data_IF_943412567832
#
_entry.id   IF_943412567832
#
_cell.length_a   1.000
_cell.length_b   1.000
_cell.length_c   1.000
_cell.angle_alpha   90.00
_cell.angle_beta   90.00
_cell.angle_gamma   90.00
#
_symmetry.space_group_name_H-M   'P 1'
#
loop_
_entity.id
_entity.type
_entity.pdbx_description
1 polymer ?
#
# COMPACT_ATOMS: atom_id res chain seq x y z
N UNK A 1 19.83 -6.50 6.43
CA UNK A 1 18.55 -5.30 5.97
C UNK A 1 18.41 -4.50 6.57
N UNK A 2 19.30 -3.38 6.22
CA UNK A 2 18.92 -2.37 7.03
C UNK A 2 18.28 -1.18 6.75
N UNK A 3 17.00 -1.44 5.38
CA UNK A 3 16.46 -0.03 5.06
C UNK A 3 15.44 0.27 5.87
N UNK A 4 15.97 1.84 6.00
CA UNK A 4 15.37 2.67 6.68
C UNK A 4 13.52 2.65 6.74
N UNK A 5 13.41 2.04 5.38
CA UNK A 5 11.83 1.85 5.06
C UNK A 5 10.59 1.00 5.68
N UNK A 6 11.38 0.14 6.02
CA UNK A 6 10.88 -1.34 6.88
C UNK A 6 11.03 -1.01 8.57
N UNK A 7 12.00 -0.43 9.00
CA UNK A 7 11.94 0.47 10.56
C UNK A 7 10.59 1.39 10.75
N UNK A 8 10.36 2.27 9.35
CA UNK A 8 9.42 3.02 9.68
C UNK A 8 7.73 2.60 9.70
N UNK A 9 7.36 1.44 9.04
CA UNK A 9 6.70 0.55 8.37
C UNK A 9 6.35 -0.07 9.72
N UNK A 10 7.42 -1.02 10.58
CA UNK A 10 6.98 -1.33 11.98
C UNK A 10 7.12 -0.59 12.92
N UNK A 11 7.48 0.29 13.28
CA UNK A 11 6.67 1.65 14.34
C UNK A 11 5.69 2.14 14.00
N UNK A 12 4.99 1.76 12.59
CA UNK A 12 3.51 2.18 12.24
C UNK A 12 2.71 1.35 12.52
N UNK A 13 3.01 -0.16 12.46
CA UNK A 13 2.35 -1.02 13.05
C UNK A 13 2.40 -1.70 13.95
N UNK A 14 3.38 -1.32 15.46
CA UNK A 14 3.96 -1.35 16.42
C UNK A 14 2.47 -0.94 17.34
N UNK A 15 1.97 0.30 16.58
CA UNK A 15 1.24 1.33 17.03
C UNK A 15 -0.17 0.65 17.37
N UNK A 16 -1.20 1.07 18.28
CA UNK A 16 -2.74 0.19 18.31
C UNK A 16 -3.32 0.50 16.72
N UNK A 17 -4.22 -0.36 16.73
CA UNK A 17 -5.00 -0.81 15.52
C UNK A 17 -5.51 0.52 15.30
N UNK A 18 -6.57 1.16 15.95
CA UNK A 18 -6.71 2.50 16.05
C UNK A 18 -6.47 3.73 15.37
N UNK A 19 -4.71 3.47 15.54
CA UNK A 19 -4.21 4.73 14.52
C UNK A 19 -3.46 3.78 13.65
N UNK A 20 -3.52 3.01 13.32
CA UNK A 20 -2.87 2.64 11.73
C UNK A 20 -3.50 3.02 10.51
N UNK A 21 -2.58 3.23 9.84
CA UNK A 21 -3.37 4.18 8.27
C UNK A 21 -4.77 3.30 7.62
N UNK A 22 -5.42 4.48 7.42
CA UNK A 22 -6.62 4.25 6.70
C UNK A 22 -6.44 5.17 5.16
N UNK A 23 -6.29 4.47 3.60
CA UNK A 23 -6.29 5.19 3.10
C UNK A 23 -6.94 4.39 1.86
N UNK A 24 -7.85 5.35 1.36
CA UNK A 24 -8.94 5.74 -0.20
C UNK A 24 -8.14 5.38 -0.98
N UNK A 25 -8.93 4.63 -2.27
CA UNK A 25 -7.91 4.54 -3.32
C UNK A 25 -7.90 5.58 -4.37
N UNK A 26 -8.90 6.86 -3.82
CA UNK A 26 -8.84 7.87 -4.76
C UNK A 26 -7.06 9.03 -4.12
N UNK A 27 -6.78 8.85 -2.73
CA UNK A 27 -5.91 8.92 -1.99
C UNK A 27 -4.73 8.36 -2.99
N UNK A 28 -4.62 7.24 -3.16
CA UNK A 28 -3.61 6.31 -3.91
C UNK A 28 -3.37 6.94 -5.26
N UNK A 29 -4.43 6.98 -6.09
CA UNK A 29 -4.51 7.30 -7.46
C UNK A 29 -4.02 9.14 -7.81
N UNK A 30 -4.27 9.31 -6.74
CA UNK A 30 -3.93 11.23 -7.03
C UNK A 30 -2.16 11.13 -6.88
N UNK A 31 -1.60 10.34 -5.93
CA UNK A 31 -0.50 10.64 -5.41
C UNK A 31 0.52 9.84 -6.24
N UNK A 32 0.43 8.38 -6.26
CA UNK A 32 0.82 7.55 -6.37
C UNK A 32 1.26 7.33 -8.37
N UNK A 33 2.35 7.50 -8.57
CA UNK A 33 3.09 7.70 -10.20
C UNK A 33 2.45 6.29 -10.51
N UNK A 34 2.48 5.89 -12.08
CA UNK A 34 2.47 4.83 -13.19
C UNK A 34 4.24 4.48 -13.27
N UNK A 35 4.21 3.34 -12.68
CA UNK A 35 5.48 2.52 -11.90
C UNK A 35 6.26 2.80 -10.21
N UNK A 36 5.21 3.26 -9.57
CA UNK A 36 5.26 3.29 -8.23
C UNK A 36 5.01 2.39 -7.03
N UNK A 37 5.58 2.11 -6.14
CA UNK A 37 4.49 0.80 -5.32
C UNK A 37 3.98 1.56 -4.03
N UNK A 38 2.41 1.63 -4.32
CA UNK A 38 2.15 2.52 -2.49
C UNK A 38 2.67 1.30 -1.69
N UNK A 39 2.72 1.92 -0.71
CA UNK A 39 2.98 1.16 1.02
C UNK A 39 1.53 1.34 1.91
N UNK A 40 0.92 0.77 2.23
CA UNK A 40 -0.01 1.67 3.70
C UNK A 40 0.22 0.46 4.76
N UNK A 41 0.45 0.84 5.87
CA UNK A 41 1.09 0.22 7.11
C UNK A 41 -0.48 0.33 8.21
N UNK A 42 -1.30 -0.43 7.49
CA UNK A 42 -2.41 -0.79 7.66
C UNK A 42 -3.68 -0.79 6.52
N UNK A 43 -4.97 -0.11 6.43
CA UNK A 43 -6.18 -1.27 6.08
C UNK A 43 -6.17 -0.10 4.35
N UNK A 44 -6.27 -0.73 3.48
CA UNK A 44 -6.91 0.41 2.35
C UNK A 44 -8.19 0.06 2.17
N UNK A 45 -9.20 0.96 2.13
CA UNK A 45 -10.72 1.24 1.55
C UNK A 45 -11.30 1.59 0.19
N UNK A 46 -12.15 0.88 -0.38
CA UNK A 46 -12.39 1.00 -1.64
C UNK A 46 -13.09 2.46 -2.30
N UNK A 47 -13.19 3.90 -1.21
CA UNK A 47 -13.52 4.97 -1.52
C UNK A 47 -13.00 5.63 -2.61
N UNK A 48 -13.49 6.21 -3.83
CA UNK A 48 -13.40 6.18 -4.51
C UNK A 48 -12.72 5.47 -5.58
N UNK A 49 -12.28 6.03 -7.32
CA UNK A 49 -11.76 5.04 -8.24
C UNK A 49 -9.98 5.12 -8.74
N UNK A 50 -9.52 4.26 -8.66
CA UNK A 50 -8.36 4.11 -9.45
C UNK A 50 -8.25 3.80 -10.42
N UNK A 51 -7.81 4.52 -11.65
CA UNK A 51 -7.38 5.03 -13.25
C UNK A 51 -5.97 4.54 -13.61
N UNK A 52 -5.16 4.63 -12.36
CA UNK A 52 -3.92 4.20 -12.57
C UNK A 52 -3.51 2.60 -12.57
N UNK A 53 -3.03 1.80 -13.38
CA UNK A 53 -2.05 0.70 -13.05
C UNK A 53 -1.23 0.55 -12.18
N UNK A 54 -1.34 0.29 -10.68
CA UNK A 54 -0.08 0.90 -9.64
C UNK A 54 0.27 -0.43 -8.84
N UNK A 55 0.92 -0.56 -8.42
CA UNK A 55 0.96 -1.66 -7.32
C UNK A 55 0.79 -1.43 -5.67
N UNK A 56 -0.13 -2.02 -5.13
CA UNK A 56 -0.40 -1.44 -3.94
C UNK A 56 -0.43 -2.63 -3.02
N UNK A 57 0.85 -2.39 -2.08
CA UNK A 57 1.25 -3.43 -0.90
C UNK A 57 0.38 -2.83 0.28
N UNK A 58 -0.38 -3.53 1.28
CA UNK A 58 -0.93 -3.46 2.58
C UNK A 58 -1.11 -4.09 3.70
N UNK A 59 -1.58 -3.63 4.83
CA UNK A 59 -1.59 -5.17 5.85
C UNK A 59 -2.78 -5.79 5.68
N UNK A 60 -3.92 -4.93 5.48
CA UNK A 60 -5.06 -5.63 5.10
C UNK A 60 -5.84 -4.53 3.68
N UNK A 61 -6.94 -5.26 2.84
CA UNK A 61 -7.45 -4.82 2.45
C UNK A 61 -9.12 -5.00 2.43
N UNK A 62 -10.38 -3.88 2.27
CA UNK A 62 -11.49 -4.37 1.89
C UNK A 62 -11.90 -5.06 0.79
N UNK A 63 -12.52 -5.87 0.66
CA UNK A 63 -12.93 -7.05 -0.47
C UNK A 63 -13.71 -5.98 -1.60
N UNK A 64 -13.81 -4.74 -1.53
CA UNK A 64 -14.52 -4.20 -2.35
C UNK A 64 -13.59 -3.37 -2.77
N UNK A 65 -12.16 -3.32 -2.17
CA UNK A 65 -10.91 -2.59 -2.52
C UNK A 65 -10.09 -3.48 -3.85
N UNK A 66 -9.65 -4.68 -3.30
CA UNK A 66 -9.25 -5.69 -3.86
C UNK A 66 -9.97 -5.75 -4.98
N UNK A 67 -11.60 -6.23 -5.23
CA UNK A 67 -11.95 -6.04 -6.23
C UNK A 67 -11.98 -4.65 -7.65
N UNK A 68 -11.62 -3.45 -7.07
CA UNK A 68 -11.47 -2.27 -7.89
C UNK A 68 -10.11 -1.89 -7.84
N UNK A 69 -8.69 -2.38 -7.40
CA UNK A 69 -7.91 -2.84 -7.70
C UNK A 69 -7.29 -3.40 -9.11
N UNK A 70 -7.89 -4.87 -8.76
CA UNK A 70 -8.08 -5.50 -9.86
C UNK A 70 -8.70 -5.60 -11.00
N UNK A 71 -9.99 -4.67 -11.27
CA UNK A 71 -10.46 -4.42 -12.28
C UNK A 71 -9.81 -3.05 -12.63
N UNK A 72 -8.78 -2.21 -12.06
CA UNK A 72 -8.14 -1.34 -12.63
C UNK A 72 -6.77 -2.00 -13.47
N UNK A 73 -6.68 -2.89 -12.98
CA UNK A 73 -5.40 -3.73 -13.58
C UNK A 73 -3.88 -3.45 -12.53
N UNK A 74 -4.17 -2.98 -12.08
CA UNK A 74 -3.15 -2.87 -10.59
C UNK A 74 -3.22 -3.79 -9.99
N UNK A 75 -2.01 -4.61 -8.92
CA UNK A 75 -1.56 -5.87 -8.15
C UNK A 75 -1.75 -5.36 -6.88
N UNK A 76 -2.27 -6.39 -6.37
CA UNK A 76 -2.59 -6.30 -4.23
C UNK A 76 -1.38 -6.91 -4.09
N UNK A 77 -0.47 -6.67 -2.88
CA UNK A 77 0.74 -7.70 -2.82
C UNK A 77 0.31 -7.27 -0.89
N UNK A 78 0.66 -8.48 -0.71
CA UNK A 78 1.15 -8.03 1.10
C UNK A 78 2.34 -7.19 1.19
N UNK A 79 2.49 -6.57 2.55
CA UNK A 79 3.70 -6.96 3.13
C UNK A 79 4.82 -6.94 3.13
N UNK A 80 4.34 -8.89 3.24
CA UNK A 80 5.59 -9.61 3.09
C UNK A 80 6.00 -10.09 2.23
N UNK A 81 5.47 -10.04 0.70
CA UNK A 81 5.19 -10.24 -0.54
C UNK A 81 6.17 -8.95 -1.36
N UNK A 82 6.05 -7.82 -0.53
CA UNK A 82 6.40 -6.78 -1.13
C UNK A 82 8.06 -6.76 -0.66
N UNK A 83 8.27 -7.46 0.61
CA UNK A 83 10.00 -7.54 1.58
C UNK A 83 10.94 -8.60 0.64
N UNK A 84 9.68 -9.96 -0.09
CA UNK A 84 10.67 -10.82 -0.74
C UNK A 84 10.88 -9.88 -2.37
N UNK A 85 9.84 -9.64 -2.56
CA UNK A 85 10.27 -8.98 -4.50
C UNK A 85 10.53 -7.84 -4.31
N UNK A 86 11.12 -6.55 -3.35
CA UNK A 86 11.43 -5.53 -3.25
C UNK A 86 12.23 -5.52 -1.95
N UNK A 87 13.66 -6.32 -1.05
CA UNK A 87 14.11 -6.06 -0.01
C UNK A 87 14.47 -4.56 0.56
N UNK A 88 14.75 -3.67 -0.54
CA UNK A 88 15.76 -2.47 -0.85
C UNK A 88 14.61 -1.46 -0.77
N UNK A 89 13.43 -2.12 -1.11
CA UNK A 89 12.44 -0.63 -1.06
C UNK A 89 12.67 0.09 -1.63
N UNK A 90 12.92 0.18 -3.31
CA UNK A 90 13.03 1.45 -4.21
C UNK A 90 12.25 1.50 -4.87
N UNK A 91 11.59 2.90 -5.03
CA UNK A 91 10.77 3.57 -5.65
C UNK A 91 8.88 2.36 -4.91
N UNK A 92 9.14 2.41 -3.84
CA UNK A 92 8.18 2.34 -3.00
C UNK A 92 7.65 3.69 -2.41
N UNK A 93 6.56 4.04 -2.13
CA UNK A 93 5.84 5.12 -1.34
C UNK A 93 5.08 4.64 -0.47
N UNK A 94 5.59 5.24 1.18
CA UNK A 94 4.79 5.14 2.48
C UNK A 94 3.18 5.86 2.05
N UNK A 95 2.25 5.59 2.62
CA UNK A 95 0.94 6.42 2.42
C UNK A 95 0.58 5.77 3.58
N UNK A 96 0.63 6.68 4.91
CA UNK A 96 0.19 6.74 6.29
C UNK A 96 -1.61 7.93 5.98
#
# INVERSE_FOLDING_TARGET
NNAPIWKDIAERLEKPSRRWAEVNLYKIDKYVKENETALVPGKVLSTGQLTKKISIAAYSFSEKAREKIKKAGGKCLTIEELMETNPSGRNVRIMG
#
